data_IF_161771591282
#
_entry.id   IF_161771591282
#
_cell.length_a   1.000
_cell.length_b   1.000
_cell.length_c   1.000
_cell.angle_alpha   90.00
_cell.angle_beta   90.00
_cell.angle_gamma   90.00
#
_symmetry.space_group_name_H-M   'P 1'
#
loop_
_entity.id
_entity.type
_entity.pdbx_description
1 polymer ?
#
# COMPACT_ATOMS: atom_id res chain seq x y z
N UNK A 1 15.27 2.69 -29.07
CA UNK A 1 14.89 2.99 -27.77
C UNK A 1 15.67 2.24 -26.89
N UNK A 2 15.84 0.84 -26.70
CA UNK A 2 17.38 -0.09 -26.07
C UNK A 2 18.43 0.42 -26.52
N UNK A 3 18.84 0.89 -27.21
CA UNK A 3 20.04 1.10 -27.95
C UNK A 3 20.48 2.69 -27.36
N UNK A 4 19.65 3.22 -27.05
CA UNK A 4 19.93 4.61 -26.24
C UNK A 4 19.82 4.32 -24.67
N UNK A 5 19.52 3.59 -24.14
CA UNK A 5 19.58 3.30 -22.61
C UNK A 5 20.47 2.61 -22.22
N UNK A 6 21.24 1.67 -23.69
CA UNK A 6 22.36 0.89 -23.48
C UNK A 6 23.70 1.99 -23.55
N UNK A 7 23.42 3.34 -24.35
CA UNK A 7 24.76 4.22 -24.68
C UNK A 7 24.73 5.18 -23.13
N UNK A 8 23.23 5.25 -22.79
CA UNK A 8 23.50 5.96 -21.49
C UNK A 8 24.17 5.26 -20.50
N UNK A 9 23.94 4.09 -20.12
CA UNK A 9 24.36 3.30 -19.15
C UNK A 9 25.70 3.43 -18.78
N UNK A 10 27.04 3.33 -20.38
CA UNK A 10 28.09 3.80 -20.11
C UNK A 10 28.60 5.38 -19.53
N UNK A 11 27.21 6.24 -19.34
CA UNK A 11 27.87 7.63 -18.68
C UNK A 11 27.17 7.97 -17.56
N UNK A 12 25.47 7.18 -17.27
CA UNK A 12 25.04 7.15 -15.92
C UNK A 12 23.62 6.36 -15.72
N UNK A 13 23.81 5.74 -14.29
CA UNK A 13 23.02 4.64 -13.86
C UNK A 13 21.65 5.34 -14.30
N UNK A 14 21.20 4.29 -15.20
CA UNK A 14 19.96 3.94 -15.58
C UNK A 14 18.78 2.94 -14.25
N UNK A 15 17.40 3.70 -14.07
CA UNK A 15 16.53 3.46 -12.99
C UNK A 15 15.02 3.21 -13.95
N UNK A 16 14.84 1.51 -13.90
CA UNK A 16 13.30 1.14 -14.06
C UNK A 16 12.71 0.94 -12.79
N UNK A 17 10.80 1.13 -12.90
CA UNK A 17 10.13 1.29 -11.97
C UNK A 17 9.17 0.46 -11.87
N UNK A 18 9.29 -1.09 -12.53
CA UNK A 18 8.42 -1.69 -13.14
C UNK A 18 8.98 -3.23 -13.25
N UNK A 19 9.19 -3.89 -11.62
CA UNK A 19 9.49 -5.87 -12.30
C UNK A 19 8.01 -6.62 -12.14
N UNK A 20 7.02 -6.19 -12.16
CA UNK A 20 6.01 -7.23 -12.34
C UNK A 20 5.25 -7.76 -13.18
N UNK A 21 5.82 -7.35 -14.20
CA UNK A 21 5.79 -8.30 -15.85
C UNK A 21 7.31 -8.65 -15.78
N UNK A 22 7.20 -9.87 -15.70
CA UNK A 22 8.51 -10.78 -16.07
C UNK A 22 9.22 -10.46 -18.00
N UNK A 23 8.26 -9.57 -18.18
CA UNK A 23 8.52 -9.24 -19.70
C UNK A 23 8.21 -8.00 -19.67
N UNK A 24 9.16 -6.63 -20.09
CA UNK A 24 8.57 -5.62 -20.08
C UNK A 24 7.76 -6.25 -21.81
N UNK A 25 6.78 -4.83 -21.85
CA UNK A 25 6.31 -4.74 -23.06
C UNK A 25 7.56 -4.63 -24.72
N UNK A 26 7.95 -4.08 -23.89
CA UNK A 26 9.28 -3.67 -25.10
C UNK A 26 10.76 -4.52 -25.16
N UNK A 27 10.90 -5.43 -24.58
CA UNK A 27 12.10 -6.40 -24.21
C UNK A 27 11.41 -7.98 -24.35
N UNK A 28 10.69 -8.70 -24.80
CA UNK A 28 10.41 -9.59 -24.41
C UNK A 28 10.90 -11.08 -24.25
N UNK A 29 12.49 -11.01 -24.06
CA UNK A 29 13.70 -11.92 -24.88
C UNK A 29 14.34 -11.73 -23.67
N UNK A 30 14.66 -10.75 -23.28
CA UNK A 30 15.49 -10.52 -22.17
C UNK A 30 14.84 -9.60 -20.90
N UNK A 31 15.37 -10.06 -19.33
CA UNK A 31 15.52 -9.89 -18.65
C UNK A 31 15.11 -8.19 -18.16
N UNK A 32 14.55 -7.89 -17.30
CA UNK A 32 14.16 -6.04 -17.22
C UNK A 32 15.40 -6.01 -16.10
N UNK A 33 15.87 -7.02 -15.16
CA UNK A 33 16.91 -6.70 -14.60
C UNK A 33 18.07 -6.44 -14.86
N UNK A 34 18.49 -7.00 -16.37
CA UNK A 34 20.03 -6.89 -17.18
C UNK A 34 20.01 -5.77 -17.42
N UNK A 35 19.13 -4.66 -18.07
CA UNK A 35 18.38 -3.62 -18.37
C UNK A 35 18.73 -2.18 -17.71
N UNK A 36 18.66 -2.28 -16.52
CA UNK A 36 19.25 -1.58 -15.78
C UNK A 36 20.14 -1.55 -14.55
N UNK A 37 20.59 -0.62 -14.24
CA UNK A 37 21.66 -0.56 -13.03
C UNK A 37 20.94 -0.34 -11.75
N UNK A 38 19.56 -0.33 -11.59
CA UNK A 38 18.64 -0.02 -10.40
C UNK A 38 17.37 -0.03 -11.43
N UNK A 39 16.45 -1.34 -10.72
CA UNK A 39 15.43 -1.70 -10.71
C UNK A 39 14.48 -1.16 -9.34
N UNK A 40 13.34 -0.39 -9.29
CA UNK A 40 13.07 -0.70 -8.08
C UNK A 40 11.28 -0.98 -8.24
N UNK A 41 10.89 -2.09 -7.53
CA UNK A 41 9.65 -2.62 -7.44
C UNK A 41 8.58 -2.22 -6.78
N UNK A 42 7.47 -2.36 -6.46
CA UNK A 42 6.32 -2.27 -5.28
C UNK A 42 7.03 -0.65 -4.54
N UNK A 43 7.02 0.61 -5.40
CA UNK A 43 7.65 1.84 -4.53
C UNK A 43 8.81 1.67 -4.28
N UNK A 44 9.81 1.16 -4.26
CA UNK A 44 11.06 0.96 -3.61
C UNK A 44 11.59 0.19 -2.90
N UNK A 45 10.47 -0.82 -2.25
CA UNK A 45 10.00 -2.13 -1.56
C UNK A 45 11.45 -3.23 -2.40
N UNK A 46 10.98 -3.21 -3.25
CA UNK A 46 12.33 -4.20 -4.19
C UNK A 46 13.07 -3.08 -4.87
N UNK A 47 14.51 -3.07 -4.30
CA UNK A 47 15.80 -2.35 -4.98
C UNK A 47 15.87 -3.82 -6.14
N UNK A 48 16.31 -3.67 -7.45
CA UNK A 48 17.28 -4.47 -7.67
C UNK A 48 18.98 -3.68 -8.15
N UNK A 49 19.86 -3.75 -7.50
CA UNK A 49 21.42 -3.11 -7.78
C UNK A 49 21.94 -4.26 -9.04
N UNK A 50 22.52 -3.58 -10.22
CA UNK A 50 23.15 -4.74 -11.06
C UNK A 50 22.72 -6.27 -11.04
N UNK A 51 21.59 -6.44 -10.63
CA UNK A 51 20.72 -7.72 -11.04
C UNK A 51 20.84 -8.68 -9.78
N UNK A 52 21.74 -8.02 -8.83
CA UNK A 52 21.19 -8.59 -7.63
C UNK A 52 20.32 -7.63 -6.90
N UNK A 53 19.10 -8.67 -6.36
CA UNK A 53 18.45 -8.61 -5.46
C UNK A 53 19.17 -8.08 -4.18
N UNK A 54 18.91 -6.85 -3.65
CA UNK A 54 18.60 -6.65 -2.11
C UNK A 54 18.25 -7.32 -1.22
N UNK A 55 18.64 -8.13 0.42
CA UNK A 55 18.00 -9.11 0.78
C UNK A 55 16.61 -8.57 0.75
N UNK A 56 15.59 -9.20 0.70
CA UNK A 56 13.71 -8.86 0.30
C UNK A 56 13.64 -8.82 1.94
N UNK A 57 13.71 -7.37 2.29
CA UNK A 57 13.55 -7.30 3.90
C UNK A 57 11.71 -6.89 4.27
N UNK A 58 11.25 -8.63 4.12
CA UNK A 58 9.76 -8.14 4.30
C UNK A 58 9.64 -7.43 5.76
N UNK A 59 8.05 -7.02 5.36
CA UNK A 59 7.21 -6.00 6.34
C UNK A 59 7.56 -6.76 8.34
N UNK A 60 7.34 -8.05 8.15
CA UNK A 60 7.06 -8.67 9.46
C UNK A 60 8.89 -8.79 9.67
N UNK A 61 9.40 -9.03 9.49
CA UNK A 61 11.02 -8.77 9.71
C UNK A 61 11.41 -7.45 10.17
N UNK A 62 10.90 -6.54 9.60
CA UNK A 62 11.08 -5.17 9.99
C UNK A 62 10.54 -4.85 11.26
N UNK A 63 9.74 -5.13 11.60
CA UNK A 63 8.40 -4.78 12.66
C UNK A 63 8.66 -5.84 13.92
N UNK A 64 8.79 -7.15 13.63
CA UNK A 64 8.94 -8.25 14.23
C UNK A 64 7.69 -8.23 14.60
N UNK A 65 7.03 -10.07 15.02
CA UNK A 65 5.87 -10.46 15.68
C UNK A 65 5.34 -10.35 16.09
N UNK A 66 5.85 -9.74 17.63
CA UNK A 66 5.48 -9.50 18.58
C UNK A 66 4.62 -8.08 18.93
N UNK A 67 5.17 -6.87 18.30
CA UNK A 67 4.30 -6.22 17.84
C UNK A 67 3.68 -5.88 16.50
N UNK A 68 3.96 -6.99 15.60
CA UNK A 68 2.57 -7.03 14.54
C UNK A 68 1.28 -7.49 15.27
N UNK A 69 1.31 -8.86 16.40
CA UNK A 69 0.17 -9.64 16.89
C UNK A 69 -0.37 -8.39 18.11
N UNK A 70 0.42 -7.29 18.51
CA UNK A 70 0.13 -6.47 19.60
C UNK A 70 -0.85 -5.70 18.36
N UNK A 71 -0.83 -5.01 17.55
CA UNK A 71 -1.46 -4.03 16.45
C UNK A 71 -2.20 -4.63 15.95
N UNK A 72 -2.30 -6.02 15.60
CA UNK A 72 -3.19 -6.91 14.67
C UNK A 72 -4.76 -6.64 15.88
N UNK A 73 -4.27 -7.32 17.10
CA UNK A 73 -5.26 -7.31 17.84
C UNK A 73 -5.92 -6.24 18.78
N UNK A 74 -5.21 -4.88 18.29
CA UNK A 74 -5.74 -3.19 18.64
C UNK A 74 -6.78 -3.40 17.65
N UNK A 75 -6.17 -3.39 16.22
CA UNK A 75 -6.81 -3.37 15.21
C UNK A 75 -8.08 -4.30 15.15
N UNK A 76 -8.03 -5.52 15.44
CA UNK A 76 -9.62 -6.47 15.33
C UNK A 76 -10.41 -5.96 16.66
N UNK A 77 -9.84 -5.78 17.74
CA UNK A 77 -10.74 -5.25 19.12
C UNK A 77 -11.38 -3.76 18.69
N UNK A 78 -11.26 -3.07 17.70
CA UNK A 78 -10.84 -2.27 17.46
C UNK A 78 -12.31 -2.16 16.54
N UNK A 79 -12.37 -2.96 15.21
CA UNK A 79 -12.92 -2.81 14.35
C UNK A 79 -14.30 -3.40 15.28
N UNK A 80 -13.90 -4.74 15.93
CA UNK A 80 -14.70 -5.39 16.13
C UNK A 80 -15.91 -4.83 17.05
N UNK A 81 -16.02 -3.90 18.04
CA UNK A 81 -16.53 -2.58 18.39
C UNK A 81 -17.03 -1.57 17.62
N UNK A 82 -16.93 -1.41 16.28
CA UNK A 82 -17.11 -0.09 15.59
C UNK A 82 -18.93 -0.41 15.17
N UNK A 83 -19.82 0.35 15.53
CA UNK A 83 -21.39 0.07 15.10
C UNK A 83 -20.96 0.98 13.49
N UNK A 84 -20.85 -0.58 12.21
CA UNK A 84 -20.92 0.17 10.80
C UNK A 84 -22.16 -0.37 10.09
N UNK A 85 -22.51 -0.11 9.27
CA UNK A 85 -23.54 -0.45 8.21
C UNK A 85 -23.29 -1.67 8.18
N UNK A 86 -22.25 -2.04 7.20
CA UNK A 86 -22.22 -3.67 7.54
C UNK A 86 -20.71 -3.94 7.72
N UNK A 87 -20.27 -4.82 8.35
CA UNK A 87 -19.12 -5.67 7.66
C UNK A 87 -18.92 -7.31 7.13
N UNK A 88 -17.95 -7.04 6.46
CA UNK A 88 -17.64 -8.10 5.62
C UNK A 88 -16.32 -9.10 6.15
N UNK A 89 -15.70 -9.63 5.49
CA UNK A 89 -14.22 -10.19 5.86
C UNK A 89 -12.90 -9.83 4.99
N UNK A 90 -11.43 -10.06 5.83
CA UNK A 90 -10.60 -9.51 5.32
C UNK A 90 -10.24 -7.98 6.03
N UNK A 91 -10.23 -8.35 7.68
CA UNK A 91 -10.16 -6.69 8.17
C UNK A 91 -8.73 -6.34 8.31
N UNK A 92 -7.81 -7.08 8.03
CA UNK A 92 -6.60 -7.11 7.69
C UNK A 92 -5.68 -8.18 7.08
N UNK A 93 -5.02 -6.70 5.81
CA UNK A 93 -4.73 -8.34 5.07
C UNK A 93 -3.01 -7.61 4.71
N UNK A 94 -2.26 -8.75 5.38
CA UNK A 94 -0.59 -8.83 5.44
C UNK A 94 -0.45 -8.88 4.05
N UNK A 95 0.53 -8.20 3.70
CA UNK A 95 1.43 -8.06 2.61
C UNK A 95 3.07 -8.05 2.50
N UNK A 96 3.93 -8.03 2.00
CA UNK A 96 5.07 -8.42 1.84
C UNK A 96 5.77 -6.91 2.40
N UNK A 97 5.46 -5.91 2.00
CA UNK A 97 5.84 -4.42 2.32
C UNK A 97 4.91 -3.48 3.48
N UNK A 98 3.53 -3.71 3.66
CA UNK A 98 2.61 -3.54 4.59
C UNK A 98 1.23 -3.85 4.83
N UNK A 99 0.70 -3.63 5.72
CA UNK A 99 -0.51 -4.24 5.92
C UNK A 99 -1.55 -3.28 5.69
N UNK A 100 -2.76 -3.82 4.95
CA UNK A 100 -3.88 -3.12 4.53
C UNK A 100 -4.70 -3.52 6.07
N UNK A 101 -5.26 -2.47 6.29
CA UNK A 101 -6.44 -2.32 7.60
C UNK A 101 -7.48 -1.78 6.57
N UNK A 102 -9.05 -2.21 6.94
CA UNK A 102 -10.29 -2.32 6.57
C UNK A 102 -11.59 -2.29 7.22
N UNK A 103 -12.14 -1.29 8.01
CA UNK A 103 -13.01 -1.34 9.14
C UNK A 103 -14.46 -2.33 8.09
N UNK A 104 -14.50 -1.89 7.09
CA UNK A 104 -16.01 -2.62 6.43
C UNK A 104 -15.38 -4.42 6.17
N UNK A 105 -13.88 -4.40 5.81
CA UNK A 105 -13.31 -5.54 5.10
C UNK A 105 -13.05 -5.48 3.91
N UNK A 106 -12.41 -5.67 3.20
CA UNK A 106 -11.41 -5.88 1.78
C UNK A 106 -12.83 -6.71 0.74
N UNK A 107 -13.17 -7.63 1.55
CA UNK A 107 -14.40 -8.21 0.64
C UNK A 107 -15.87 -8.00 0.57
N UNK A 108 -15.86 -6.65 0.88
CA UNK A 108 -16.59 -5.46 0.43
C UNK A 108 -17.23 -5.13 -1.04
N UNK A 109 -18.59 -5.87 -1.43
CA UNK A 109 -18.86 -4.90 -3.22
C UNK A 109 -18.33 -3.59 -3.15
N UNK A 110 -18.51 -2.92 -4.57
CA UNK A 110 -18.58 -1.73 -4.47
C UNK A 110 -19.40 -0.85 -4.19
N UNK A 111 -20.56 -1.00 -4.05
CA UNK A 111 -21.35 -0.59 -3.50
C UNK A 111 -21.75 -0.54 -2.10
N UNK A 112 -20.78 -1.66 -1.71
CA UNK A 112 -20.83 -1.77 0.25
C UNK A 112 -19.70 -0.21 0.83
N UNK A 113 -18.87 -0.55 -0.30
CA UNK A 113 -17.83 0.28 0.07
C UNK A 113 -18.19 1.87 -0.33
N UNK A 114 -18.74 2.55 -1.38
CA UNK A 114 -19.20 3.62 -1.59
C UNK A 114 -20.50 3.94 -0.34
N UNK A 115 -21.38 3.08 -0.03
CA UNK A 115 -22.26 3.31 1.30
C UNK A 115 -21.49 3.70 2.28
N UNK A 116 -20.60 2.55 2.65
CA UNK A 116 -19.52 3.37 3.96
C UNK A 116 -18.61 4.83 3.59
N UNK A 117 -18.40 4.49 2.68
CA UNK A 117 -17.52 6.13 2.45
C UNK A 117 -18.66 7.23 2.76
N UNK A 118 -19.65 6.97 1.97
CA UNK A 118 -21.02 8.18 2.36
C UNK A 118 -21.49 8.17 3.54
N UNK A 119 -21.29 7.22 4.63
CA UNK A 119 -21.68 6.91 6.13
C UNK A 119 -20.64 7.82 6.94
N UNK A 120 -19.15 7.64 6.67
CA UNK A 120 -18.31 7.87 7.33
C UNK A 120 -17.97 9.37 7.01
N UNK A 121 -18.56 10.19 5.82
CA UNK A 121 -18.62 11.35 5.28
C UNK A 121 -19.71 11.98 6.30
N UNK A 122 -20.97 11.58 6.08
CA UNK A 122 -21.81 12.78 7.14
C UNK A 122 -21.48 12.16 8.25
N UNK A 123 -21.04 11.21 8.98
CA UNK A 123 -20.39 11.35 10.67
C UNK A 123 -19.58 12.40 10.81
N UNK A 124 -18.29 12.57 9.67
CA UNK A 124 -17.45 13.63 9.62
C UNK A 124 -18.14 14.90 9.57
N UNK A 125 -18.54 15.20 8.60
CA UNK A 125 -19.26 16.40 8.85
C UNK A 125 -20.26 16.96 9.72
N UNK A 126 -20.88 15.70 10.75
CA UNK A 126 -22.09 16.00 11.33
C UNK A 126 -21.36 16.43 12.92
N UNK A 127 -19.95 15.47 12.53
CA UNK A 127 -18.93 16.00 13.89
C UNK A 127 -18.41 17.43 13.85
N UNK A 128 -17.95 17.38 13.08
CA UNK A 128 -17.27 18.85 12.97
C UNK A 128 -18.42 20.32 13.11
N UNK A 129 -19.65 19.89 12.45
CA UNK A 129 -21.09 20.96 12.51
C UNK A 129 -21.05 21.06 14.40
N UNK A 130 -20.95 19.85 14.95
CA UNK A 130 -21.13 20.30 16.23
C UNK A 130 -20.32 21.00 16.96
N UNK A 131 -18.85 20.52 16.98
CA UNK A 131 -17.61 21.65 17.13
C UNK A 131 -17.88 22.75 16.90
N UNK A 132 -18.04 23.19 15.41
CA UNK A 132 -18.60 24.37 15.52
C UNK A 132 -19.26 25.19 15.93
N UNK A 133 -20.63 25.02 16.32
CA UNK A 133 -21.50 25.17 16.90
C UNK A 133 -20.86 25.51 18.47
N UNK A 134 -20.55 24.77 18.81
CA UNK A 134 -19.71 24.76 20.30
C UNK A 134 -18.92 25.91 20.39
N UNK A 135 -18.12 26.12 19.59
CA UNK A 135 -17.13 27.44 19.31
C UNK A 135 -17.51 28.60 19.27
N UNK A 136 -18.99 28.19 18.77
CA UNK A 136 -19.79 30.07 18.19
C UNK A 136 -20.79 30.17 19.62
N UNK A 137 -21.05 29.21 20.35
CA UNK A 137 -21.78 29.68 21.80
C UNK A 137 -21.00 30.08 22.97
N UNK A 138 -19.76 30.03 22.86
CA UNK A 138 -18.77 30.06 24.38
C UNK A 138 -18.32 31.90 24.18
N UNK A 139 -18.92 33.05 22.81
CA UNK A 139 -18.59 34.13 23.29
C UNK A 139 -19.37 35.06 23.38
#
# INVERSE_FOLDING_TARGET
>A
MLQLLSQLRHNCAVGGSDLSSNKSSWAPQRKVTSLFDFCFSENGLSAFCLGKSPDSTSFIQWIGEEKYQKFANFCLKYIANLDLLKKRGTFIEFRNGMINVSPTGRNASIEERNEFEAYVLILTLDWASREYWILRTTS
#
